data_IF_152757387274
#
_entry.id   IF_152757387274
#
_cell.length_a   1.000
_cell.length_b   1.000
_cell.length_c   1.000
_cell.angle_alpha   90.00
_cell.angle_beta   90.00
_cell.angle_gamma   90.00
#
_symmetry.space_group_name_H-M   'P 1'
#
loop_
_entity.id
_entity.type
_entity.pdbx_description
1 polymer ?
#
# COMPACT_ATOMS: atom_id res chain seq x y z
N UNK A 1 5.08 -17.00 15.21
CA UNK A 1 5.15 -15.88 14.29
C UNK A 1 5.44 -14.58 14.91
N UNK A 2 6.58 -13.65 15.01
CA UNK A 2 7.01 -12.65 15.28
C UNK A 2 7.32 -11.06 14.31
N UNK A 3 6.47 -10.29 14.44
CA UNK A 3 6.61 -8.73 13.17
C UNK A 3 8.00 -8.25 13.70
N UNK A 4 8.79 -7.51 12.72
CA UNK A 4 9.94 -6.99 13.12
C UNK A 4 9.45 -4.96 13.11
N UNK A 5 9.70 -4.49 13.11
CA UNK A 5 9.41 -2.57 13.03
C UNK A 5 9.12 -2.51 11.60
N UNK A 6 9.25 -3.14 10.50
CA UNK A 6 9.14 -2.86 9.53
C UNK A 6 7.33 -3.66 8.93
N UNK A 7 7.13 -4.41 10.33
CA UNK A 7 6.31 -5.36 9.62
C UNK A 7 6.20 -6.60 9.28
N UNK A 8 7.46 -6.94 8.79
CA UNK A 8 7.86 -8.50 8.01
C UNK A 8 7.85 -9.24 8.94
N UNK A 9 7.20 -10.66 8.37
CA UNK A 9 7.38 -11.86 9.45
C UNK A 9 8.50 -12.27 9.51
N UNK A 10 8.52 -12.64 10.77
CA UNK A 10 9.61 -13.50 11.49
C UNK A 10 9.65 -14.81 12.07
N UNK A 11 9.64 -16.16 11.34
CA UNK A 11 9.41 -17.19 11.66
C UNK A 11 10.84 -18.14 12.74
N UNK A 12 10.18 -18.18 13.85
CA UNK A 12 11.13 -19.06 14.55
C UNK A 12 10.75 -20.57 13.91
N UNK A 13 12.18 -21.72 15.03
CA UNK A 13 12.28 -22.97 14.54
C UNK A 13 11.01 -23.63 15.02
N UNK A 14 10.25 -23.42 15.68
CA UNK A 14 8.62 -23.73 16.77
C UNK A 14 7.41 -23.63 15.21
N UNK A 15 7.31 -22.48 14.63
CA UNK A 15 6.65 -22.33 13.69
C UNK A 15 7.07 -22.49 12.27
N UNK A 16 8.15 -23.39 11.71
CA UNK A 16 7.97 -23.92 10.98
C UNK A 16 8.19 -25.04 10.92
N UNK A 17 8.12 -25.89 12.17
CA UNK A 17 7.52 -27.31 12.24
C UNK A 17 6.44 -27.29 12.28
N UNK A 18 5.35 -26.63 12.67
CA UNK A 18 4.26 -26.51 12.82
C UNK A 18 3.66 -26.09 11.49
N UNK A 19 3.98 -25.68 10.64
CA UNK A 19 3.37 -25.41 8.94
C UNK A 19 4.11 -26.68 8.67
N UNK A 20 5.18 -27.05 8.62
CA UNK A 20 5.58 -28.60 8.10
C UNK A 20 4.34 -29.51 8.38
N UNK A 21 3.86 -29.53 9.44
CA UNK A 21 2.85 -30.37 10.39
C UNK A 21 1.45 -30.47 9.87
N UNK A 22 1.38 -29.20 9.13
CA UNK A 22 0.23 -28.69 8.56
C UNK A 22 0.09 -28.71 7.38
N UNK A 23 1.24 -29.39 6.78
CA UNK A 23 1.34 -29.73 5.07
C UNK A 23 1.94 -28.70 4.15
N UNK A 24 2.37 -27.36 4.98
CA UNK A 24 2.75 -26.47 4.04
C UNK A 24 4.21 -26.36 3.90
N UNK A 25 5.01 -27.81 3.58
CA UNK A 25 6.18 -27.84 3.43
C UNK A 25 6.84 -27.07 2.28
N UNK A 26 6.26 -27.31 0.91
CA UNK A 26 6.15 -26.36 0.01
C UNK A 26 6.28 -24.94 -0.25
N UNK A 27 5.94 -24.18 1.06
CA UNK A 27 6.29 -22.73 1.25
C UNK A 27 7.04 -22.25 1.81
N UNK A 28 7.94 -23.54 2.44
CA UNK A 28 9.58 -22.94 2.99
C UNK A 28 10.44 -22.29 2.67
N UNK A 29 10.24 -22.35 1.50
CA UNK A 29 10.88 -21.50 0.67
C UNK A 29 10.54 -19.98 0.44
N UNK A 30 9.65 -19.70 1.25
CA UNK A 30 9.10 -18.62 1.19
C UNK A 30 8.63 -18.10 2.42
N UNK A 31 9.33 -18.53 3.16
CA UNK A 31 8.90 -17.66 4.86
C UNK A 31 10.72 -17.03 4.84
N UNK A 32 10.95 -15.95 5.93
CA UNK A 32 12.08 -15.83 6.55
C UNK A 32 12.36 -16.26 8.20
N UNK A 33 13.29 -17.22 8.72
CA UNK A 33 13.26 -17.53 9.39
C UNK A 33 14.59 -16.72 9.99
N UNK A 34 14.48 -16.97 11.51
CA UNK A 34 15.56 -16.45 12.73
C UNK A 34 16.68 -17.79 12.30
N UNK A 35 17.83 -16.59 12.25
CA UNK A 35 18.87 -17.02 12.45
C UNK A 35 19.44 -18.40 13.65
N UNK A 36 19.02 -19.47 13.09
CA UNK A 36 19.33 -20.81 14.10
C UNK A 36 19.85 -21.66 13.72
N UNK A 37 20.78 -22.11 14.96
CA UNK A 37 21.38 -24.10 13.82
C UNK A 37 20.93 -24.67 13.26
N UNK A 38 19.15 -25.14 13.84
CA UNK A 38 18.28 -25.99 13.15
C UNK A 38 18.10 -25.36 11.25
N UNK A 39 17.63 -24.47 11.36
CA UNK A 39 17.69 -23.74 9.67
C UNK A 39 18.57 -23.93 9.07
N UNK A 40 20.00 -23.63 9.48
CA UNK A 40 21.53 -23.75 9.36
C UNK A 40 21.66 -25.36 8.88
N UNK A 41 21.69 -26.15 9.71
CA UNK A 41 21.34 -28.06 9.27
C UNK A 41 20.49 -27.92 8.44
N UNK A 42 19.26 -27.59 8.26
CA UNK A 42 18.40 -27.90 6.97
C UNK A 42 19.03 -27.41 5.91
N UNK A 43 19.44 -25.99 5.57
CA UNK A 43 19.59 -25.91 4.42
C UNK A 43 20.81 -26.67 4.15
N UNK A 44 21.82 -27.01 4.69
CA UNK A 44 22.91 -27.70 4.16
C UNK A 44 22.29 -29.79 3.90
N UNK A 45 21.42 -30.12 4.84
CA UNK A 45 20.92 -31.48 4.17
C UNK A 45 20.17 -31.05 2.87
N UNK A 46 19.20 -29.89 2.96
CA UNK A 46 18.65 -29.87 1.51
C UNK A 46 19.11 -29.83 0.60
N UNK A 47 20.18 -29.29 0.83
CA UNK A 47 21.56 -28.59 -0.64
C UNK A 47 22.05 -29.86 -0.52
N UNK A 48 22.47 -30.93 0.50
CA UNK A 48 23.20 -32.77 0.05
C UNK A 48 22.14 -33.50 -0.45
N UNK A 49 20.79 -33.70 -0.39
CA UNK A 49 20.04 -34.09 -0.99
C UNK A 49 18.67 -33.43 -2.38
N UNK A 50 19.98 -32.21 -2.37
CA UNK A 50 19.44 -31.82 -4.04
C UNK A 50 18.32 -31.66 -4.32
N UNK A 51 17.45 -31.57 -3.30
CA UNK A 51 15.98 -30.92 -2.40
C UNK A 51 15.56 -29.78 -2.88
N UNK A 52 15.84 -28.67 -3.60
CA UNK A 52 15.91 -27.43 -3.45
C UNK A 52 15.18 -26.51 -2.98
N UNK A 53 14.94 -26.82 -1.56
CA UNK A 53 13.76 -26.02 -0.86
C UNK A 53 14.88 -25.70 0.19
N UNK A 54 15.36 -23.97 0.01
CA UNK A 54 15.86 -23.74 1.11
C UNK A 54 15.20 -22.52 1.55
N UNK A 55 15.75 -22.49 3.17
CA UNK A 55 14.72 -21.56 3.87
C UNK A 55 15.54 -20.42 4.19
N UNK A 56 15.23 -19.29 3.54
CA UNK A 56 15.62 -17.32 3.44
C UNK A 56 15.84 -17.38 5.25
N UNK A 57 17.46 -16.93 5.32
CA UNK A 57 17.45 -16.30 6.84
C UNK A 57 16.92 -14.61 6.74
N UNK A 58 15.98 -14.58 7.79
CA UNK A 58 15.88 -13.50 8.21
C UNK A 58 17.66 -12.26 7.96
N UNK A 59 17.65 -11.39 7.39
CA UNK A 59 18.43 -10.72 7.87
C UNK A 59 17.83 -9.33 8.42
N UNK A 60 18.45 -8.72 9.52
CA UNK A 60 18.01 -7.56 10.12
C UNK A 60 18.37 -6.43 8.97
N UNK A 61 17.50 -5.47 8.38
CA UNK A 61 17.53 -4.37 7.90
C UNK A 61 17.05 -3.24 8.62
N UNK A 62 18.66 -2.91 8.97
CA UNK A 62 18.62 -1.19 9.64
C UNK A 62 18.19 0.17 8.86
N UNK A 63 16.95 -0.15 8.34
CA UNK A 63 16.18 0.99 7.23
C UNK A 63 14.87 1.48 7.96
N UNK A 64 15.09 2.83 8.46
CA UNK A 64 13.80 3.62 8.64
C UNK A 64 12.37 3.26 8.16
N UNK A 65 11.67 2.90 8.94
CA UNK A 65 9.75 2.71 8.09
C UNK A 65 9.90 3.93 7.45
N UNK A 66 10.16 4.90 6.75
CA UNK A 66 9.61 6.26 6.37
C UNK A 66 10.32 6.02 4.65
N UNK A 67 12.09 5.09 5.57
CA UNK A 67 12.62 5.31 3.99
C UNK A 67 11.72 3.99 3.15
N UNK A 68 11.23 2.97 3.51
CA UNK A 68 10.91 1.88 3.34
C UNK A 68 9.70 2.14 2.29
N UNK A 69 8.57 2.94 3.19
CA UNK A 69 7.41 3.35 2.32
C UNK A 69 7.52 4.22 1.31
N UNK A 70 8.49 5.26 1.53
CA UNK A 70 9.07 6.04 0.23
C UNK A 70 9.19 4.87 -1.20
N UNK A 71 10.40 3.74 -0.97
CA UNK A 71 10.49 3.06 -1.72
C UNK A 71 9.15 2.11 -2.76
N UNK A 72 8.72 1.83 -1.27
CA UNK A 72 7.17 0.79 -1.57
C UNK A 72 6.17 1.81 -2.53
N UNK A 73 6.04 3.16 -2.15
CA UNK A 73 5.03 3.80 -2.75
C UNK A 73 5.48 3.91 -4.67
N UNK A 74 6.92 3.85 -4.61
CA UNK A 74 7.26 4.20 -6.33
C UNK A 74 7.47 2.33 -7.18
N UNK A 75 7.06 1.78 -6.22
CA UNK A 75 7.04 -0.01 -6.86
C UNK A 75 5.13 -0.07 -6.78
N UNK A 76 4.17 0.80 -6.61
CA UNK A 76 2.94 0.44 -6.94
C UNK A 76 2.54 0.19 -8.19
N UNK A 77 2.00 -1.25 -8.30
CA UNK A 77 1.37 -1.68 -8.96
C UNK A 77 0.20 -1.19 -10.02
N UNK A 78 0.88 -0.22 -11.20
CA UNK A 78 -0.27 0.42 -12.02
C UNK A 78 0.58 0.79 -12.83
N UNK A 79 -0.29 0.80 -14.04
CA UNK A 79 0.69 1.57 -15.70
C UNK A 79 1.26 2.95 -15.59
N UNK A 80 2.21 2.94 -16.33
CA UNK A 80 3.00 4.37 -16.37
C UNK A 80 2.83 5.61 -16.39
N UNK A 81 1.37 5.11 -17.46
CA UNK A 81 0.65 6.96 -17.78
C UNK A 81 0.39 7.32 -16.48
N UNK A 82 -0.07 6.71 -15.44
CA UNK A 82 -0.72 7.42 -14.10
C UNK A 82 0.49 7.88 -12.79
N UNK A 83 1.84 7.31 -13.31
CA UNK A 83 2.64 7.04 -12.63
C UNK A 83 3.29 8.87 -12.99
N UNK A 84 3.31 9.03 -14.02
CA UNK A 84 3.75 10.64 -14.17
C UNK A 84 2.01 11.38 -14.62
N UNK A 85 0.99 11.22 -14.01
CA UNK A 85 -0.51 12.17 -14.55
C UNK A 85 0.46 12.98 -13.11
N UNK A 86 -0.19 14.04 -13.55
CA UNK A 86 -0.11 15.57 -13.29
C UNK A 86 -1.76 15.69 -12.68
N UNK A 87 -1.60 15.54 -11.06
CA UNK A 87 -3.16 15.37 -9.99
C UNK A 87 -4.01 16.92 -10.33
N UNK A 88 -2.88 18.00 -10.52
CA UNK A 88 -3.48 19.15 -10.82
C UNK A 88 -4.04 19.33 -11.79
N UNK A 89 -3.84 19.10 -12.68
CA UNK A 89 -4.06 19.36 -14.15
C UNK A 89 -5.41 18.02 -14.61
N UNK A 90 -5.20 17.40 -13.88
CA UNK A 90 -6.08 16.59 -13.93
C UNK A 90 -7.67 16.75 -13.13
N UNK A 91 -7.28 17.20 -12.46
CA UNK A 91 -8.45 17.66 -11.33
C UNK A 91 -9.24 18.76 -12.04
N UNK A 92 -8.66 20.04 -12.38
CA UNK A 92 -8.55 21.17 -12.90
C UNK A 92 -9.41 20.39 -14.23
N UNK A 93 -9.85 19.49 -15.03
CA UNK A 93 -10.36 18.97 -15.80
C UNK A 93 -12.09 18.60 -14.94
N UNK A 94 -11.93 18.63 -14.34
CA UNK A 94 -12.90 18.17 -13.48
C UNK A 94 -13.94 18.91 -12.46
N UNK A 95 -13.10 20.10 -12.36
CA UNK A 95 -13.48 20.90 -10.88
C UNK A 95 -12.57 22.39 -11.63
N UNK A 96 -14.02 23.27 -12.19
CA UNK A 96 -13.58 24.47 -12.74
C UNK A 96 -12.74 25.34 -12.04
N UNK A 97 -12.00 25.58 -12.46
CA UNK A 97 -10.48 26.68 -11.94
C UNK A 97 -11.32 27.88 -11.13
N UNK A 98 -12.29 28.29 -11.67
CA UNK A 98 -12.90 29.80 -11.36
C UNK A 98 -14.08 29.67 -10.52
N UNK A 99 -14.40 28.08 -10.17
CA UNK A 99 -15.23 27.36 -9.02
C UNK A 99 -14.62 27.72 -7.60
N UNK A 100 -15.92 28.21 -6.56
CA UNK A 100 -14.98 28.12 -5.38
C UNK A 100 -14.47 27.10 -4.66
N UNK A 101 -15.37 25.75 -5.18
CA UNK A 101 -14.86 24.69 -4.70
C UNK A 101 -13.42 24.48 -5.14
N UNK A 102 -12.57 25.14 -5.82
CA UNK A 102 -11.11 25.03 -6.03
C UNK A 102 -10.45 25.08 -5.43
N UNK A 103 -10.89 26.21 -4.68
CA UNK A 103 -9.97 26.72 -3.58
C UNK A 103 -9.62 25.67 -2.15
N UNK A 104 -11.02 24.95 -2.26
CA UNK A 104 -10.85 23.51 -1.02
C UNK A 104 -10.08 23.00 -1.86
N UNK A 105 -10.04 22.40 -3.23
CA UNK A 105 -9.12 21.16 -3.85
C UNK A 105 -7.58 21.81 -3.75
N UNK A 106 -7.27 22.98 -4.12
CA UNK A 106 -6.12 23.59 -3.95
C UNK A 106 -5.43 23.74 -2.77
N UNK A 107 -6.27 24.33 -1.42
CA UNK A 107 -5.66 23.82 -0.42
C UNK A 107 -5.46 22.82 0.35
N UNK A 108 -6.30 21.75 -0.41
CA UNK A 108 -6.05 19.73 0.65
C UNK A 108 -5.07 19.67 -0.80
N UNK A 109 -5.08 20.03 -1.87
CA UNK A 109 -3.69 19.38 -2.62
C UNK A 109 -2.68 19.76 -2.28
N UNK A 110 -2.38 21.07 -1.22
CA UNK A 110 -1.36 21.22 -0.75
C UNK A 110 -0.91 20.75 0.42
N UNK A 111 -1.79 20.22 1.41
CA UNK A 111 -1.90 19.31 1.80
C UNK A 111 -0.81 17.98 1.85
N UNK A 112 -1.32 17.45 0.77
CA UNK A 112 -1.25 16.19 -0.03
C UNK A 112 -0.20 16.35 -0.37
N UNK A 113 0.42 17.27 -0.79
CA UNK A 113 2.08 17.38 -1.40
C UNK A 113 3.34 17.60 -0.35
N UNK A 114 2.78 18.43 0.74
CA UNK A 114 3.40 18.33 2.17
C UNK A 114 3.76 17.03 2.70
N UNK A 115 2.54 15.92 2.33
CA UNK A 115 2.98 14.26 3.15
C UNK A 115 3.44 13.71 1.97
N UNK A 116 3.67 14.39 0.95
CA UNK A 116 4.63 13.40 -0.70
C UNK A 116 3.31 12.03 -0.38
N UNK A 117 2.26 13.07 -0.55
CA UNK A 117 1.10 11.69 -0.87
C UNK A 117 0.16 11.68 -2.46
N UNK A 118 1.11 12.84 -3.26
CA UNK A 118 0.82 12.32 -4.72
C UNK A 118 0.61 10.90 -5.33
N UNK A 119 1.78 10.10 -5.13
CA UNK A 119 1.56 8.70 -5.59
C UNK A 119 0.02 8.34 -5.21
N UNK A 120 -0.44 8.41 -4.20
CA UNK A 120 -1.71 8.05 -3.25
C UNK A 120 -2.87 8.37 -4.53
N UNK A 121 -2.71 9.68 -4.73
CA UNK A 121 -3.85 10.45 -5.23
C UNK A 121 -3.70 9.77 -6.95
N UNK A 122 -2.26 9.62 -7.50
CA UNK A 122 -2.60 8.90 -8.82
C UNK A 122 -2.98 7.61 -8.72
N UNK A 123 -2.32 6.84 -8.28
CA UNK A 123 -2.98 5.27 -7.94
C UNK A 123 -4.76 5.25 -7.17
N UNK A 124 -4.91 6.09 -6.77
CA UNK A 124 -6.31 6.09 -6.98
C UNK A 124 -7.40 6.77 -7.62
N UNK A 125 -7.00 7.76 -9.11
CA UNK A 125 -6.99 7.61 -9.86
C UNK A 125 -6.81 6.49 -10.95
N UNK A 126 -6.22 6.05 -11.24
CA UNK A 126 -5.97 4.39 -11.60
C UNK A 126 -7.00 3.38 -10.92
N UNK A 127 -7.21 3.29 -9.68
CA UNK A 127 -8.05 2.32 -9.10
C UNK A 127 -9.40 2.47 -9.78
N UNK A 128 -10.02 3.59 -9.57
CA UNK A 128 -11.35 4.14 -10.16
C UNK A 128 -11.41 4.00 -11.15
N UNK A 129 -10.38 4.69 -12.26
CA UNK A 129 -10.80 3.93 -13.52
C UNK A 129 -10.76 2.57 -14.10
N UNK A 130 -9.72 1.66 -13.28
CA UNK A 130 -10.19 0.32 -13.56
C UNK A 130 -11.28 -0.34 -13.33
N UNK A 131 -11.99 0.26 -11.89
CA UNK A 131 -13.11 -0.23 -11.69
C UNK A 131 -14.23 0.05 -12.44
N UNK A 132 -14.19 1.05 -13.04
CA UNK A 132 -15.35 2.02 -13.92
C UNK A 132 -15.27 1.37 -15.29
N UNK A 133 -13.87 1.19 -16.02
CA UNK A 133 -13.88 -0.03 -17.52
C UNK A 133 -14.19 -1.17 -16.80
N UNK A 134 -14.07 -1.72 -16.00
CA UNK A 134 -14.24 -2.89 -15.65
C UNK A 134 -15.57 -3.36 -15.01
N UNK A 135 -16.72 -2.51 -14.91
CA UNK A 135 -17.90 -2.62 -14.02
C UNK A 135 -18.26 -3.07 -13.01
N UNK A 136 -16.94 -2.99 -12.09
CA UNK A 136 -16.77 -3.26 -10.65
C UNK A 136 -17.65 -1.99 -10.07
N UNK A 137 -18.22 -2.36 -9.74
CA UNK A 137 -19.08 -1.92 -8.26
C UNK A 137 -18.41 -1.53 -7.08
N UNK A 138 -18.01 -0.13 -6.56
CA UNK A 138 -17.37 -0.44 -4.95
C UNK A 138 -18.30 0.45 -4.23
N UNK A 139 -17.94 0.46 -2.96
CA UNK A 139 -18.47 1.47 -1.61
C UNK A 139 -18.73 2.67 -1.98
N UNK A 140 -20.22 3.22 -1.55
CA UNK A 140 -20.12 4.80 -1.96
C UNK A 140 -19.41 5.81 -0.93
N UNK A 141 -18.25 5.28 -0.06
CA UNK A 141 -17.30 5.63 0.74
C UNK A 141 -17.83 5.12 2.11
N UNK A 142 -16.34 5.14 2.94
CA UNK A 142 -16.54 5.04 4.48
C UNK A 142 -15.57 5.80 5.23
N UNK A 143 -15.66 5.81 6.62
CA UNK A 143 -14.90 6.59 7.58
C UNK A 143 -14.54 7.68 7.06
N UNK A 144 -13.37 8.79 7.64
CA UNK A 144 -13.21 9.72 7.66
C UNK A 144 -12.43 10.24 6.11
N UNK A 145 -12.31 9.73 4.88
CA UNK A 145 -12.09 10.01 4.05
C UNK A 145 -13.19 10.54 2.93
N UNK A 146 -14.37 10.50 3.55
CA UNK A 146 -15.34 11.16 2.87
C UNK A 146 -15.58 12.43 3.24
N UNK A 147 -14.53 13.01 3.98
CA UNK A 147 -14.66 14.74 4.22
C UNK A 147 -13.77 15.58 3.12
N UNK A 148 -12.88 15.00 2.57
CA UNK A 148 -11.71 15.11 1.31
C UNK A 148 -12.84 14.98 0.32
N UNK A 149 -12.35 16.57 -0.45
CA UNK A 149 -13.24 16.88 -1.92
C UNK A 149 -12.49 16.54 -3.26
N UNK A 150 -10.83 16.19 -2.41
CA UNK A 150 -10.21 16.13 -4.13
C UNK A 150 -10.79 14.04 -4.01
N UNK A 151 -10.69 12.97 -3.13
CA UNK A 151 -11.33 11.94 -3.14
C UNK A 151 -12.37 12.11 -3.74
N UNK A 152 -13.37 12.65 -3.25
CA UNK A 152 -14.80 13.16 -4.15
C UNK A 152 -14.57 13.26 -5.28
N UNK A 153 -13.95 14.10 -6.07
CA UNK A 153 -13.64 14.55 -7.36
C UNK A 153 -12.98 13.54 -8.33
N UNK A 154 -11.99 12.63 -7.72
CA UNK A 154 -11.69 11.33 -8.28
C UNK A 154 -12.65 10.08 -8.59
N UNK A 155 -13.83 10.59 -7.58
CA UNK A 155 -14.72 9.47 -7.44
C UNK A 155 -14.53 8.18 -6.06
N UNK A 156 -13.04 8.29 -5.94
CA UNK A 156 -13.37 7.09 -4.75
C UNK A 156 -14.24 7.09 -3.99
N UNK A 157 -14.94 8.06 -3.73
CA UNK A 157 -16.66 8.48 -2.81
C UNK A 157 -17.54 8.86 -3.72
N UNK A 158 -18.93 9.22 -3.51
CA UNK A 158 -20.01 9.31 -4.18
C UNK A 158 -20.96 10.84 -3.12
N UNK A 159 -20.27 10.63 -1.89
CA UNK A 159 -20.63 12.01 -0.98
C UNK A 159 -19.96 13.02 -1.26
N UNK A 160 -20.55 14.64 -1.30
CA UNK A 160 -19.68 15.55 -1.37
C UNK A 160 -19.96 16.58 -0.19
N UNK A 161 -18.60 16.54 0.50
CA UNK A 161 -18.32 17.27 1.55
C UNK A 161 -18.67 18.58 1.68
N UNK A 162 -18.25 19.37 0.73
CA UNK A 162 -18.83 20.49 0.68
C UNK A 162 -20.21 20.56 1.47
N UNK A 163 -21.47 19.98 0.75
CA UNK A 163 -22.82 19.87 1.03
C UNK A 163 -22.84 19.24 2.09
N UNK A 164 -22.43 18.60 2.87
CA UNK A 164 -22.42 18.12 4.47
C UNK A 164 -21.73 18.90 5.17
N UNK A 165 -21.25 20.25 4.89
CA UNK A 165 -20.20 20.80 5.66
C UNK A 165 -19.04 19.99 5.91
N UNK A 166 -18.22 18.73 5.72
CA UNK A 166 -17.21 18.46 6.40
C UNK A 166 -15.84 18.64 5.91
N UNK A 167 -15.18 18.88 6.89
CA UNK A 167 -13.68 19.43 7.14
C UNK A 167 -13.22 18.38 6.70
N UNK A 168 -12.08 18.61 5.79
CA UNK A 168 -11.05 17.87 5.21
C UNK A 168 -9.97 17.15 6.09
N UNK A 169 -9.71 18.81 7.29
CA UNK A 169 -8.82 18.63 7.85
C UNK A 169 -8.86 17.67 8.92
N UNK A 170 -9.89 17.23 9.25
CA UNK A 170 -10.23 15.91 9.86
C UNK A 170 -9.96 15.01 9.61
N UNK A 171 -9.75 14.43 8.60
CA UNK A 171 -8.94 13.58 7.64
C UNK A 171 -7.82 13.35 7.84
N UNK A 172 -7.11 14.76 7.20
CA UNK A 172 -5.95 14.92 7.34
C UNK A 172 -5.31 15.36 8.40
N UNK A 173 -5.88 14.71 9.56
CA UNK A 173 -4.79 14.87 10.65
C UNK A 173 -3.86 14.59 10.98
#
# INVERSE_FOLDING_TARGET
>A
MKLDNLGLPRFADRDIVDLIYKGNADKLGRIFAESSVDVKLFNSIMEDLRKGVQIKQYEHMEIKPEDLDAVLQGEWFMPEKYKVLNIEEYLSTIVSIKSPEWKIVEEELAEFKKRNMYPLLQFLVYLVDFMRENKIVWGVGRGSSVASYVLYAIGVHKINPIQYGLDWREFLR
#
